data_IF_675278300321
#
_entry.id   IF_675278300321
#
_cell.length_a   1.000
_cell.length_b   1.000
_cell.length_c   1.000
_cell.angle_alpha   90.00
_cell.angle_beta   90.00
_cell.angle_gamma   90.00
#
_symmetry.space_group_name_H-M   'P 1'
#
loop_
_entity.id
_entity.type
_entity.pdbx_description
1 polymer ?
#
# COMPACT_ATOMS: atom_id res chain seq x y z
N UNK A 1 -3.55 3.80 -6.13
CA UNK A 1 -2.59 3.24 -7.26
C UNK A 1 -2.41 4.41 -8.25
N UNK A 2 -3.18 5.54 -7.91
CA UNK A 2 -3.63 6.73 -8.80
C UNK A 2 -2.38 7.83 -8.19
N UNK A 3 -2.62 7.90 -7.30
CA UNK A 3 -1.56 8.71 -6.59
C UNK A 3 0.47 8.53 -6.24
N UNK A 4 0.52 7.29 -6.05
CA UNK A 4 1.69 6.65 -6.12
C UNK A 4 2.68 6.65 -7.30
N UNK A 5 1.09 6.66 -8.78
CA UNK A 5 1.56 6.83 -10.03
C UNK A 5 2.10 7.97 -10.34
N UNK A 6 1.18 9.41 -10.05
CA UNK A 6 1.07 10.50 -10.46
C UNK A 6 2.41 11.22 -9.85
N UNK A 7 2.47 11.22 -8.32
CA UNK A 7 3.05 12.32 -7.55
C UNK A 7 4.77 12.32 -7.95
N UNK A 8 5.53 10.81 -8.37
CA UNK A 8 6.90 11.06 -8.52
C UNK A 8 6.95 11.51 -10.22
N UNK A 9 5.42 11.42 -11.23
CA UNK A 9 5.29 11.99 -12.65
C UNK A 9 5.45 13.57 -12.20
N UNK A 10 5.40 14.02 -11.15
CA UNK A 10 4.55 15.77 -10.77
C UNK A 10 6.36 16.27 -10.65
N UNK A 11 7.14 15.52 -9.78
CA UNK A 11 8.28 15.88 -9.31
C UNK A 11 9.65 15.69 -10.82
N UNK A 12 9.29 14.65 -11.71
CA UNK A 12 10.31 14.76 -12.23
C UNK A 12 10.26 15.63 -13.56
N UNK A 13 8.49 15.70 -13.84
CA UNK A 13 8.27 16.49 -14.94
C UNK A 13 8.68 18.07 -14.53
N UNK A 14 8.18 18.59 -13.17
CA UNK A 14 8.61 19.76 -12.86
C UNK A 14 10.47 19.91 -12.74
N UNK A 15 10.82 18.99 -12.79
CA UNK A 15 12.66 18.78 -12.96
C UNK A 15 13.06 18.78 -14.73
N UNK A 16 12.15 18.57 -15.43
CA UNK A 16 12.46 19.01 -16.81
C UNK A 16 12.19 17.57 -17.34
N UNK A 17 12.29 16.35 -16.73
CA UNK A 17 12.44 15.10 -17.52
C UNK A 17 11.38 14.31 -18.65
N UNK A 18 11.88 13.74 -19.25
CA UNK A 18 10.67 12.98 -19.83
C UNK A 18 10.49 11.84 -19.26
N UNK A 19 9.03 10.76 -18.85
CA UNK A 19 9.04 10.08 -18.23
C UNK A 19 8.39 8.93 -18.80
N UNK A 20 8.63 7.74 -18.63
CA UNK A 20 7.64 6.35 -18.67
C UNK A 20 6.90 5.65 -17.24
N UNK A 21 6.12 6.18 -18.04
CA UNK A 21 4.97 5.46 -16.30
C UNK A 21 4.75 4.07 -16.91
N UNK A 22 4.45 3.02 -15.96
CA UNK A 22 4.11 1.74 -15.64
C UNK A 22 3.20 1.34 -14.34
N UNK A 23 1.67 2.08 -14.60
CA UNK A 23 1.24 1.80 -13.71
C UNK A 23 0.90 0.12 -13.56
N UNK A 24 0.18 -0.36 -12.18
CA UNK A 24 0.33 -1.28 -11.81
C UNK A 24 -1.10 -2.25 -12.62
N UNK A 25 -0.65 -3.18 -13.23
CA UNK A 25 -1.17 -4.63 -13.80
C UNK A 25 -2.49 -5.27 -12.73
N UNK A 26 -2.67 -4.89 -11.26
CA UNK A 26 -3.55 -5.50 -9.95
C UNK A 26 -4.76 -4.08 -10.15
N UNK A 27 -4.36 -2.69 -10.84
CA UNK A 27 -5.74 -2.22 -11.13
C UNK A 27 -6.14 -1.32 -12.80
N UNK A 28 -6.50 -2.52 -12.79
CA UNK A 28 -6.57 -2.18 -14.76
C UNK A 28 -7.25 -1.06 -15.17
N UNK A 29 -8.35 -0.63 -13.86
CA UNK A 29 -9.14 0.48 -14.27
C UNK A 29 -8.50 1.41 -14.44
N UNK A 30 -7.61 1.66 -12.94
CA UNK A 30 -7.08 2.74 -12.87
C UNK A 30 -6.20 3.37 -13.91
N UNK A 31 -5.31 2.14 -14.22
CA UNK A 31 -4.06 2.01 -15.36
C UNK A 31 -4.70 2.49 -16.68
N UNK A 32 -5.81 2.18 -16.93
CA UNK A 32 -6.16 2.57 -18.62
C UNK A 32 -6.50 4.36 -18.21
N UNK A 33 -7.25 4.56 -17.00
CA UNK A 33 -7.22 6.13 -16.81
C UNK A 33 -6.48 7.00 -16.79
N UNK A 34 -5.03 6.26 -16.13
CA UNK A 34 -3.80 6.96 -16.02
C UNK A 34 -3.29 7.19 -17.45
N UNK A 35 -3.69 6.59 -18.32
CA UNK A 35 -2.98 5.78 -19.80
C UNK A 35 -3.93 7.15 -20.54
N UNK A 36 -5.54 7.33 -20.14
CA UNK A 36 -6.07 8.41 -21.42
C UNK A 36 -5.56 9.91 -20.47
N UNK A 37 -5.48 9.81 -19.32
CA UNK A 37 -5.44 11.15 -19.06
C UNK A 37 -3.71 11.94 -19.10
N UNK A 38 -2.91 10.95 -19.22
CA UNK A 38 -1.77 11.14 -19.58
C UNK A 38 -1.64 11.85 -21.24
N UNK A 39 -1.90 10.76 -21.75
CA UNK A 39 -2.51 10.71 -23.10
C UNK A 39 -2.95 12.13 -23.68
N UNK A 40 -3.79 12.85 -23.45
CA UNK A 40 -4.57 14.08 -23.50
C UNK A 40 -3.83 15.07 -22.83
N UNK A 41 -2.93 15.33 -22.05
CA UNK A 41 -2.37 16.10 -21.59
C UNK A 41 -0.92 15.86 -22.11
N UNK A 42 0.01 15.46 -22.60
CA UNK A 42 0.97 15.11 -22.76
C UNK A 42 1.86 15.07 -24.34
N UNK A 43 2.37 15.00 -25.63
CA UNK A 43 3.00 14.43 -26.00
C UNK A 43 3.31 13.17 -25.86
N UNK A 44 3.14 12.11 -26.58
CA UNK A 44 3.81 10.55 -25.79
C UNK A 44 5.77 10.90 -26.31
N UNK A 45 6.23 11.93 -26.38
CA UNK A 45 7.33 12.27 -26.53
C UNK A 45 8.07 13.04 -24.82
N UNK A 46 7.15 13.09 -24.38
CA UNK A 46 7.65 13.79 -23.07
C UNK A 46 6.79 12.69 -21.59
N UNK A 47 6.09 12.09 -21.95
CA UNK A 47 4.93 11.10 -21.26
C UNK A 47 4.75 10.09 -22.15
N UNK A 48 5.16 9.10 -21.44
CA UNK A 48 4.60 7.92 -22.04
C UNK A 48 3.82 6.96 -20.77
N UNK A 49 2.83 6.05 -20.91
CA UNK A 49 2.68 5.01 -20.49
C UNK A 49 2.54 3.98 -20.88
N UNK A 50 2.99 3.07 -19.98
CA UNK A 50 2.88 1.26 -20.84
C UNK A 50 2.27 0.58 -20.05
N UNK A 51 0.64 -0.19 -20.67
CA UNK A 51 0.09 -0.93 -19.68
C UNK A 51 1.22 -2.05 -19.51
N UNK A 52 0.10 -3.50 -18.80
CA UNK A 52 0.36 -4.69 -18.72
C UNK A 52 1.17 -4.95 -17.50
N UNK A 53 1.73 -6.20 -17.55
CA UNK A 53 1.58 -7.42 -16.54
C UNK A 53 3.58 -7.65 -16.27
N UNK A 54 4.05 -8.82 -16.20
CA UNK A 54 5.34 -9.31 -15.88
C UNK A 54 5.93 -9.02 -16.82
N UNK A 55 5.63 -9.13 -18.01
CA UNK A 55 6.50 -9.18 -19.25
C UNK A 55 6.99 -7.89 -19.96
N UNK A 56 5.93 -7.08 -19.93
CA UNK A 56 6.43 -5.73 -19.94
C UNK A 56 7.34 -5.02 -19.11
N UNK A 57 7.09 -5.35 -17.60
CA UNK A 57 7.66 -4.99 -16.78
C UNK A 57 9.22 -5.32 -16.64
N UNK A 58 9.26 -7.16 -17.18
CA UNK A 58 10.77 -7.46 -17.06
C UNK A 58 11.42 -6.34 -19.23
N UNK A 59 10.62 -6.35 -19.79
CA UNK A 59 10.93 -5.42 -21.23
C UNK A 59 11.36 -4.34 -20.45
N UNK A 60 10.68 -3.34 -19.93
CA UNK A 60 11.06 -2.28 -19.61
C UNK A 60 12.69 -2.22 -18.37
N UNK A 61 12.26 -2.89 -17.83
CA UNK A 61 13.81 -3.05 -16.77
C UNK A 61 14.81 -3.55 -17.84
N UNK A 62 15.00 -4.31 -19.17
CA UNK A 62 16.16 -4.14 -20.02
C UNK A 62 16.17 -3.21 -20.77
N UNK A 63 15.49 -1.93 -20.44
CA UNK A 63 16.10 -0.98 -21.29
C UNK A 63 16.28 -0.16 -19.96
N UNK A 64 17.67 1.29 -21.11
CA UNK A 64 18.47 2.11 -20.26
C UNK A 64 17.68 3.65 -19.95
N UNK A 65 17.34 3.52 -18.51
CA UNK A 65 17.20 4.53 -17.79
C UNK A 65 18.01 5.67 -16.98
N UNK A 66 17.68 6.76 -17.01
CA UNK A 66 18.63 7.78 -16.55
C UNK A 66 18.04 7.76 -14.72
N UNK A 67 16.99 7.25 -14.43
CA UNK A 67 16.58 7.09 -13.31
C UNK A 67 15.62 6.32 -13.27
N UNK A 68 15.32 5.08 -12.50
CA UNK A 68 14.03 4.53 -12.07
C UNK A 68 13.88 4.93 -10.54
N UNK A 69 12.38 4.96 -10.45
CA UNK A 69 11.41 5.64 -9.40
C UNK A 69 10.55 4.11 -9.34
N UNK A 70 10.41 3.24 -8.23
CA UNK A 70 9.70 2.13 -8.01
C UNK A 70 9.19 2.31 -6.82
N UNK A 71 7.99 1.72 -6.73
CA UNK A 71 6.85 1.87 -5.55
C UNK A 71 6.73 0.30 -5.31
N UNK A 72 6.47 -0.77 -4.56
CA UNK A 72 6.73 -2.08 -4.39
C UNK A 72 7.00 -2.58 -3.54
N UNK A 73 6.94 -4.37 -3.25
CA UNK A 73 7.51 -5.15 -2.70
C UNK A 73 8.71 -5.34 -2.59
N UNK A 74 9.38 -5.60 -1.83
CA UNK A 74 10.86 -5.96 -1.24
C UNK A 74 11.49 -6.73 -2.99
N UNK A 75 11.03 -7.94 -2.67
CA UNK A 75 11.29 -8.69 -3.70
C UNK A 75 11.34 -8.01 -5.28
N UNK A 76 10.57 -7.43 -5.81
CA UNK A 76 10.60 -6.45 -6.82
C UNK A 76 12.21 -5.66 -6.85
N UNK A 77 11.89 -4.58 -5.85
CA UNK A 77 12.83 -3.69 -5.71
C UNK A 77 14.24 -4.43 -5.69
N UNK A 78 14.63 -5.31 -5.03
CA UNK A 78 15.56 -6.09 -5.60
C UNK A 78 15.84 -6.30 -6.87
N UNK A 79 14.85 -7.00 -7.32
CA UNK A 79 14.73 -7.13 -9.03
C UNK A 79 15.02 -5.81 -9.73
N UNK A 80 14.49 -5.01 -9.23
CA UNK A 80 14.70 -3.46 -10.58
C UNK A 80 16.31 -2.77 -10.05
N UNK A 81 16.80 -3.19 -8.86
CA UNK A 81 18.09 -2.77 -8.30
C UNK A 81 19.32 -3.78 -9.15
N UNK A 82 19.29 -4.69 -9.33
CA UNK A 82 19.66 -5.68 -9.99
C UNK A 82 19.66 -4.86 -11.42
N UNK A 83 18.70 -4.85 -11.97
CA UNK A 83 18.11 -5.11 -13.81
C UNK A 83 19.19 -3.35 -13.82
N UNK A 84 19.01 -2.14 -12.75
CA UNK A 84 19.20 -0.84 -13.16
C UNK A 84 20.82 -0.66 -12.82
N UNK A 85 21.55 -2.02 -12.38
CA UNK A 85 23.24 -1.76 -12.04
C UNK A 85 23.95 -1.92 -12.89
N UNK A 86 22.81 -2.56 -14.28
CA UNK A 86 23.81 -2.89 -15.80
C UNK A 86 23.96 -1.73 -16.31
N UNK A 87 23.48 -0.93 -16.03
CA UNK A 87 23.70 0.77 -16.87
C UNK A 87 24.41 1.32 -15.85
N UNK A 88 24.16 1.08 -14.80
CA UNK A 88 24.56 1.88 -13.15
C UNK A 88 23.55 3.05 -12.97
N UNK A 89 22.06 2.77 -13.37
CA UNK A 89 21.00 3.99 -13.24
C UNK A 89 21.00 3.60 -11.67
N UNK A 90 20.66 4.96 -11.29
CA UNK A 90 20.35 5.46 -10.07
C UNK A 90 18.95 5.20 -9.45
N UNK A 91 18.29 4.41 -8.61
CA UNK A 91 17.03 3.84 -8.04
C UNK A 91 16.19 4.85 -6.88
N UNK A 92 15.51 4.69 -6.87
CA UNK A 92 14.68 5.18 -5.39
C UNK A 92 13.53 4.29 -5.25
N UNK A 93 13.57 3.32 -4.52
CA UNK A 93 12.52 2.42 -4.39
C UNK A 93 11.74 2.44 -2.97
N UNK A 94 10.39 2.74 -3.27
CA UNK A 94 9.58 2.97 -2.19
C UNK A 94 9.08 1.84 -2.04
N UNK A 95 9.39 0.97 -0.80
CA UNK A 95 8.78 -0.66 -0.40
C UNK A 95 7.99 -0.82 0.72
N UNK A 96 7.68 -1.87 1.15
CA UNK A 96 7.33 -2.13 2.48
C UNK A 96 7.90 -1.33 3.65
N UNK A 97 6.93 -1.37 5.02
CA UNK A 97 7.21 -0.72 5.83
C UNK A 97 6.69 -1.39 7.20
N UNK A 98 7.08 -1.43 8.33
CA UNK A 98 7.03 -1.83 10.09
C UNK A 98 6.78 -0.80 10.77
N UNK A 99 6.23 -0.16 10.40
CA UNK A 99 6.45 1.71 10.94
C UNK A 99 5.36 1.45 12.75
N UNK A 100 6.22 1.54 13.62
CA UNK A 100 5.58 1.66 15.16
C UNK A 100 4.73 2.18 15.06
N UNK A 101 3.50 2.36 15.89
CA UNK A 101 2.77 3.08 16.89
C UNK A 101 3.04 3.40 18.08
N UNK A 102 3.65 4.11 19.31
CA UNK A 102 3.52 4.68 20.17
C UNK A 102 2.85 4.94 21.08
N UNK A 103 2.20 4.45 22.21
CA UNK A 103 1.27 5.01 23.29
C UNK A 103 1.65 4.90 24.67
N UNK A 104 2.31 6.08 25.11
CA UNK A 104 2.62 6.41 26.41
C UNK A 104 1.34 6.62 27.12
N UNK A 105 1.55 6.52 28.82
CA UNK A 105 0.60 7.07 29.58
C UNK A 105 -0.10 8.26 29.76
N UNK A 106 0.62 9.07 29.12
CA UNK A 106 -0.22 10.58 28.89
C UNK A 106 -0.78 10.79 27.65
N UNK A 107 -0.87 9.83 26.98
CA UNK A 107 -1.66 9.92 25.40
C UNK A 107 -2.90 10.42 25.89
N UNK A 108 -3.84 10.90 24.95
CA UNK A 108 -5.35 11.09 24.87
C UNK A 108 -5.77 9.76 24.20
N UNK A 109 -6.01 8.63 24.94
CA UNK A 109 -6.17 7.39 24.37
C UNK A 109 -7.40 6.89 23.69
N UNK A 110 -8.13 7.21 23.39
CA UNK A 110 -9.61 7.78 22.44
C UNK A 110 -9.27 8.17 21.05
N UNK A 111 -8.21 9.65 21.44
CA UNK A 111 -7.62 10.14 20.05
C UNK A 111 -6.89 9.00 19.41
N UNK A 112 -5.97 8.45 20.07
CA UNK A 112 -4.79 7.51 19.90
C UNK A 112 -5.26 6.68 18.86
N UNK A 113 -6.20 5.53 19.62
CA UNK A 113 -6.69 5.09 19.23
C UNK A 113 -7.26 5.14 17.61
N UNK A 114 -8.58 6.05 17.82
CA UNK A 114 -9.01 6.42 16.70
C UNK A 114 -8.05 6.59 15.50
N UNK A 115 -7.07 7.48 15.16
CA UNK A 115 -5.91 7.85 14.64
C UNK A 115 -5.50 6.31 14.12
N UNK A 116 -4.84 5.63 15.40
CA UNK A 116 -4.00 4.28 15.16
C UNK A 116 -5.20 3.61 13.59
N UNK A 117 -6.39 2.97 13.97
CA UNK A 117 -7.96 2.16 13.84
C UNK A 117 -8.24 2.86 12.32
N UNK A 118 -7.98 4.24 11.83
CA UNK A 118 -7.94 4.96 10.41
C UNK A 118 -6.52 4.15 9.74
N UNK A 119 -5.32 4.81 10.41
CA UNK A 119 -3.90 4.21 9.64
C UNK A 119 -4.19 3.07 9.43
N UNK A 120 -4.20 2.24 10.31
CA UNK A 120 -4.20 0.86 10.20
C UNK A 120 -4.96 0.37 9.12
N UNK A 121 -6.58 0.74 9.01
CA UNK A 121 -7.33 -0.19 8.13
C UNK A 121 -7.81 1.00 6.80
N UNK A 122 -7.14 1.84 6.81
CA UNK A 122 -7.66 2.69 5.21
C UNK A 122 -7.29 1.76 4.68
N UNK A 123 -7.45 1.58 3.20
CA UNK A 123 -7.15 0.33 2.48
C UNK A 123 -6.69 -0.99 2.76
N UNK A 124 -7.75 -1.60 3.65
CA UNK A 124 -7.61 -2.85 4.30
C UNK A 124 -5.60 -3.14 4.76
N UNK A 125 -5.24 -1.87 5.54
CA UNK A 125 -3.82 -1.99 6.05
C UNK A 125 -2.73 -2.37 4.65
N UNK A 126 -3.20 -2.33 3.35
CA UNK A 126 -2.29 -2.44 2.44
C UNK A 126 -2.12 -1.01 2.11
N UNK A 127 -1.04 -0.63 3.01
CA UNK A 127 -0.30 0.78 2.82
C UNK A 127 1.35 0.79 3.73
N UNK A 128 2.32 1.00 2.83
CA UNK A 128 3.70 0.78 3.16
C UNK A 128 3.77 1.77 4.75
N UNK A 129 2.89 3.03 5.15
CA UNK A 129 3.25 3.36 6.21
C UNK A 129 2.11 3.21 6.80
N UNK A 130 1.17 2.51 7.21
CA UNK A 130 0.75 2.15 8.00
C UNK A 130 1.08 1.66 9.31
N UNK A 131 0.25 1.90 10.95
CA UNK A 131 1.03 1.28 11.92
C UNK A 131 1.17 0.00 11.81
N UNK A 132 2.05 -0.93 11.94
CA UNK A 132 2.10 -2.27 11.39
C UNK A 132 2.17 -2.80 13.22
N UNK A 133 2.45 -2.39 14.23
CA UNK A 133 2.89 -2.94 15.66
C UNK A 133 2.32 -1.34 16.64
N UNK A 134 2.02 -1.83 17.73
CA UNK A 134 1.83 -0.66 18.91
C UNK A 134 2.90 -1.01 19.62
N UNK A 135 3.40 0.12 20.36
CA UNK A 135 4.09 -0.23 21.68
C UNK A 135 3.30 0.79 22.80
N UNK A 136 2.44 -0.18 23.60
CA UNK A 136 1.29 0.78 24.75
C UNK A 136 2.17 0.50 25.73
N UNK A 137 2.13 1.35 26.91
CA UNK A 137 2.68 1.38 28.27
C UNK A 137 1.67 0.32 29.05
N UNK A 138 1.67 -0.46 29.68
CA UNK A 138 0.79 -1.12 30.23
C UNK A 138 -0.05 -0.74 31.03
N UNK A 139 0.33 0.54 31.61
CA UNK A 139 -0.67 1.15 32.52
C UNK A 139 -2.11 1.37 32.00
N UNK A 140 -1.77 1.53 30.53
CA UNK A 140 -3.15 2.37 30.07
C UNK A 140 -3.49 1.08 28.50
N UNK A 141 -2.86 -0.32 28.52
CA UNK A 141 -2.90 -1.24 27.33
C UNK A 141 -4.31 -1.75 27.25
N UNK A 142 -5.19 -1.90 28.46
CA UNK A 142 -6.34 -2.26 28.58
C UNK A 142 -7.58 -1.43 28.17
N UNK A 143 -7.56 0.40 28.43
CA UNK A 143 -8.03 0.95 28.27
C UNK A 143 -8.01 1.16 26.77
N UNK A 144 -6.88 1.47 26.32
CA UNK A 144 -6.41 1.75 24.62
C UNK A 144 -7.39 0.95 23.97
N UNK A 145 -6.68 -0.62 24.24
CA UNK A 145 -7.17 -1.75 23.69
C UNK A 145 -9.10 -1.87 23.37
N UNK A 146 -9.61 -1.48 24.62
CA UNK A 146 -11.06 -0.86 24.68
C UNK A 146 -11.35 0.19 23.32
N UNK A 147 -10.80 1.19 23.22
CA UNK A 147 -10.86 2.40 22.51
C UNK A 147 -10.79 1.70 20.66
N UNK A 148 -9.60 1.13 20.67
CA UNK A 148 -9.50 0.08 19.41
C UNK A 148 -10.39 -0.73 18.68
N UNK A 149 -10.77 -1.15 19.63
CA UNK A 149 -12.47 -1.87 19.03
C UNK A 149 -13.61 -1.25 19.10
N UNK A 150 -13.48 0.06 20.25
CA UNK A 150 -15.08 0.98 19.88
C UNK A 150 -14.64 1.45 18.44
N UNK A 151 -13.39 2.05 17.94
CA UNK A 151 -13.06 2.99 16.87
C UNK A 151 -13.09 2.14 15.38
N UNK A 152 -12.79 0.37 15.41
CA UNK A 152 -12.86 -0.30 14.23
C UNK A 152 -14.78 -0.55 13.89
N UNK A 153 -15.28 -0.52 14.98
CA UNK A 153 -17.01 -0.84 14.94
C UNK A 153 -17.43 0.47 14.96
N UNK A 154 -16.93 1.88 15.18
CA UNK A 154 -17.29 2.99 14.25
C UNK A 154 -17.13 3.30 13.42
N UNK A 155 -15.86 2.91 12.90
CA UNK A 155 -15.42 3.45 11.75
C UNK A 155 -16.04 2.50 10.64
N UNK A 156 -16.19 1.12 10.86
CA UNK A 156 -16.02 0.18 9.90
C UNK A 156 -17.54 -0.50 9.93
N UNK A 157 -18.17 -0.40 10.68
CA UNK A 157 -19.85 -1.43 11.62
C UNK A 157 -19.24 -2.43 12.14
N UNK A 158 -20.38 -2.98 12.87
CA UNK A 158 -20.70 -3.92 13.59
C UNK A 158 -20.11 -5.38 12.73
N UNK A 159 -20.35 -4.91 11.68
CA UNK A 159 -20.34 -6.44 10.22
C UNK A 159 -19.10 -5.69 8.94
N UNK A 160 -18.21 -5.58 9.62
CA UNK A 160 -17.03 -4.67 8.46
C UNK A 160 -16.77 -5.31 7.06
N UNK A 161 -16.69 -6.91 6.95
CA UNK A 161 -17.24 -6.94 5.38
C UNK A 161 -18.34 -6.72 4.77
N UNK A 162 -19.48 -6.45 5.49
CA UNK A 162 -20.96 -5.77 4.66
C UNK A 162 -20.86 -4.92 4.66
N UNK A 163 -19.37 -4.06 4.49
CA UNK A 163 -19.63 -2.46 4.91
C UNK A 163 -18.68 -1.88 3.01
N UNK A 164 -19.44 -1.56 1.89
CA UNK A 164 -18.87 -1.72 0.63
C UNK A 164 -17.70 -0.45 0.27
N UNK A 165 -17.11 -0.08 1.71
CA UNK A 165 -16.00 1.18 1.22
C UNK A 165 -15.02 0.39 2.25
N UNK A 166 -15.13 -1.09 2.31
CA UNK A 166 -13.63 -1.73 3.28
C UNK A 166 -13.40 -2.61 2.22
N UNK A 167 -12.22 -2.41 1.74
CA UNK A 167 -12.13 -2.92 0.31
C UNK A 167 -11.43 -4.34 0.86
N UNK A 168 -11.33 -4.89 -0.07
CA UNK A 168 -10.62 -6.44 -0.15
C UNK A 168 -9.42 -6.43 -0.13
N UNK A 169 -8.05 -7.40 0.27
CA UNK A 169 -6.85 -8.04 0.04
C UNK A 169 -6.66 -7.50 -2.22
N UNK A 170 -5.37 -8.15 -2.32
CA UNK A 170 -5.33 -7.14 -3.68
C UNK A 170 -5.28 -8.62 -4.59
N UNK A 171 -5.10 -9.76 -3.98
CA UNK A 171 -5.27 -11.54 -4.55
C UNK A 171 -5.39 -11.97 -3.58
N UNK A 172 -5.80 -13.45 -3.92
CA UNK A 172 -4.99 -14.83 -3.09
C UNK A 172 -4.26 -14.87 -2.79
N UNK A 173 -3.06 -14.77 -3.03
CA UNK A 173 -1.78 -15.10 -2.32
C UNK A 173 -1.67 -14.09 -1.52
N UNK A 174 -2.07 -12.77 -1.42
CA UNK A 174 -2.11 -11.69 -0.06
C UNK A 174 -3.00 -12.32 0.56
N UNK A 175 -4.57 -12.86 0.68
CA UNK A 175 -5.34 -13.06 1.79
C UNK A 175 -4.80 -13.82 2.35
N UNK A 176 -3.91 -15.07 1.43
CA UNK A 176 -3.70 -16.33 2.55
C UNK A 176 -2.24 -15.91 3.37
N UNK A 177 -1.34 -14.90 2.53
CA UNK A 177 -0.39 -14.58 3.36
C UNK A 177 -0.78 -13.92 4.26
N UNK A 178 -1.63 -13.19 4.78
CA UNK A 178 -2.47 -11.96 5.72
C UNK A 178 -2.59 -13.32 6.89
N UNK A 179 -3.85 -14.17 6.02
CA UNK A 179 -4.36 -14.96 7.12
C UNK A 179 -3.39 -15.84 7.75
N UNK A 180 -2.59 -16.20 7.44
CA UNK A 180 -1.23 -16.73 7.62
C UNK A 180 -0.72 -16.37 8.78
N UNK A 181 -0.60 -14.98 9.12
CA UNK A 181 0.12 -14.52 10.29
C UNK A 181 -0.72 -14.42 11.29
N UNK A 182 -2.12 -15.08 11.31
CA UNK A 182 -2.88 -15.09 12.80
C UNK A 182 -2.42 -16.31 13.26
N UNK A 183 -1.99 -17.60 13.06
CA UNK A 183 -1.61 -18.70 13.31
C UNK A 183 -0.60 -18.11 14.59
N UNK A 184 -1.38 -19.11 15.38
CA UNK A 184 -0.27 -18.52 17.06
C UNK A 184 -0.87 -17.01 17.66
N UNK A 185 -1.34 -16.52 17.07
CA UNK A 185 -1.90 -14.82 17.69
C UNK A 185 -2.96 -15.06 18.53
N UNK A 186 -2.67 -14.33 19.73
CA UNK A 186 -3.74 -13.68 20.61
C UNK A 186 -4.61 -12.94 19.91
N UNK A 187 -6.28 -13.46 19.46
CA UNK A 187 -7.00 -12.19 18.88
C UNK A 187 -7.98 -11.74 19.65
N UNK A 188 -7.49 -10.31 19.95
CA UNK A 188 -9.29 -9.14 20.42
C UNK A 188 -9.78 -9.31 20.01
N UNK A 189 -10.05 -8.96 18.74
CA UNK A 189 -11.19 -8.86 17.55
C UNK A 189 -10.99 -9.54 16.24
N UNK A 190 -11.90 -9.85 15.34
CA UNK A 190 -11.45 -9.88 13.91
C UNK A 190 -11.09 -11.34 13.61
N UNK A 191 -9.77 -11.63 13.18
CA UNK A 191 -9.42 -13.01 12.96
C UNK A 191 -9.64 -13.85 12.24
N UNK A 192 -10.96 -13.51 11.20
CA UNK A 192 -11.28 -14.44 9.94
C UNK A 192 -11.58 -13.66 8.52
N UNK A 193 -11.90 -14.20 7.78
CA UNK A 193 -12.04 -13.62 6.48
C UNK A 193 -12.82 -14.44 5.68
N UNK A 194 -13.27 -13.81 4.55
CA UNK A 194 -13.97 -14.51 3.17
C UNK A 194 -12.90 -14.72 2.13
N UNK A 195 -12.69 -15.73 1.98
CA UNK A 195 -11.75 -15.84 0.85
C UNK A 195 -12.22 -15.79 -0.73
N UNK A 196 -14.21 -16.35 -0.96
CA UNK A 196 -14.16 -15.84 -2.07
C UNK A 196 -14.40 -14.46 -2.58
N UNK A 197 -14.35 -13.60 -1.56
CA UNK A 197 -14.18 -12.09 -1.50
C UNK A 197 -12.94 -11.53 -1.36
N UNK A 198 -11.71 -12.00 -0.97
CA UNK A 198 -10.57 -11.78 -0.54
C UNK A 198 -10.75 -10.53 0.75
N UNK A 199 -11.57 -11.03 1.83
CA UNK A 199 -11.71 -9.67 2.82
C UNK A 199 -11.37 -10.54 3.90
N UNK A 200 -10.83 -9.74 4.47
CA UNK A 200 -10.13 -9.75 6.03
C UNK A 200 -10.79 -9.49 6.96
N UNK A 201 -11.40 -9.22 8.16
CA UNK A 201 -11.55 -8.37 9.30
C UNK A 201 -10.70 -8.00 9.73
N UNK A 202 -10.88 -6.49 10.30
CA UNK A 202 -10.01 -5.65 11.03
C UNK A 202 -9.59 -6.20 12.31
N UNK A 203 -8.28 -6.92 12.26
CA UNK A 203 -7.94 -7.76 13.52
C UNK A 203 -6.88 -7.02 14.35
#
# INVERSE_FOLDING_TARGET
PFMLCMEPLIGAIAAGNCCVLKPSAYAPATSSVIQTVIRDAFPGKYVAVVEGGRKENTELLEQRFDYIFFTGGVTVGKLVMEKASRYLTPVTLELGGKSPCIVTDKAKLSLAAKRMVFGKFLNSGQTCVAPDYALVDEKVKEEFLSWVVYWIEKMLGKEPLDNPDYPKMINEKHYHRVMGLLEGAHVCCGGYGHEETLQITPT
#
